data_IF_269014844178
#
_entry.id   IF_269014844178
#
_cell.length_a   1.000
_cell.length_b   1.000
_cell.length_c   1.000
_cell.angle_alpha   90.00
_cell.angle_beta   90.00
_cell.angle_gamma   90.00
#
_symmetry.space_group_name_H-M   'P 1'
#
loop_
_entity.id
_entity.type
_entity.pdbx_description
1 polymer ?
#
# COMPACT_ATOMS: atom_id res chain seq x y z
N UNK A 1 -11.65 16.28 34.43
CA UNK A 1 -10.22 17.18 35.00
C UNK A 1 -9.08 16.98 34.44
N UNK A 2 -8.57 17.81 33.64
CA UNK A 2 -7.23 17.19 32.54
C UNK A 2 -5.95 17.32 33.62
N UNK A 3 -5.59 16.23 33.79
CA UNK A 3 -4.19 15.70 34.66
C UNK A 3 -3.50 16.36 33.96
N UNK A 4 -2.35 17.56 34.62
CA UNK A 4 -1.07 17.89 34.23
C UNK A 4 -0.38 16.84 33.63
N UNK A 5 0.03 17.18 32.55
CA UNK A 5 0.47 16.91 31.42
C UNK A 5 1.76 16.31 31.87
N UNK A 6 2.57 15.07 32.50
CA UNK A 6 3.62 14.69 32.65
C UNK A 6 4.71 14.21 31.24
N UNK A 7 4.63 14.99 30.57
CA UNK A 7 5.00 15.06 29.39
C UNK A 7 6.84 15.44 30.05
N UNK A 8 8.11 14.27 29.44
CA UNK A 8 9.00 14.66 30.24
C UNK A 8 10.05 15.71 28.86
N UNK A 9 8.94 16.05 27.93
CA UNK A 9 9.54 17.37 26.99
C UNK A 9 8.92 18.60 26.76
N UNK A 10 9.49 19.99 26.60
CA UNK A 10 9.24 21.17 26.49
C UNK A 10 7.72 21.08 26.36
N UNK A 11 6.86 22.21 26.63
CA UNK A 11 5.57 22.36 26.28
C UNK A 11 5.92 23.49 24.90
N UNK A 12 5.50 22.43 23.66
CA UNK A 12 5.82 22.65 22.00
C UNK A 12 4.12 23.55 21.81
N UNK A 13 4.44 24.79 20.52
CA UNK A 13 3.67 24.88 19.97
C UNK A 13 2.38 24.37 19.58
N UNK A 14 1.31 23.64 19.69
CA UNK A 14 0.12 22.45 20.09
C UNK A 14 -0.72 22.95 19.04
N UNK A 15 -0.62 22.70 17.61
CA UNK A 15 -1.43 22.81 16.70
C UNK A 15 -2.51 21.71 17.21
N UNK A 16 -3.76 22.08 17.86
CA UNK A 16 -4.62 21.46 17.55
C UNK A 16 -5.92 21.31 16.64
N UNK A 17 -5.65 20.68 16.12
CA UNK A 17 -6.73 20.28 15.06
C UNK A 17 -8.38 20.21 15.79
N UNK A 18 -9.04 20.83 15.46
CA UNK A 18 -10.90 20.65 16.11
C UNK A 18 -11.10 19.22 16.19
N UNK A 19 -10.73 18.55 15.20
CA UNK A 19 -11.22 17.14 15.25
C UNK A 19 -10.89 16.30 16.11
N UNK A 20 -8.92 16.67 16.46
CA UNK A 20 -8.59 15.35 17.33
C UNK A 20 -7.70 14.71 16.15
N UNK A 21 -7.74 14.14 14.80
CA UNK A 21 -7.54 13.44 13.98
C UNK A 21 -5.89 13.25 13.54
N UNK A 22 -5.05 14.47 13.79
CA UNK A 22 -3.92 14.78 13.67
C UNK A 22 -3.24 16.30 14.48
N UNK A 23 -2.24 15.59 15.34
CA UNK A 23 -1.44 16.48 16.01
C UNK A 23 -0.17 16.63 15.82
N UNK A 24 0.55 17.77 15.69
CA UNK A 24 1.96 18.00 14.93
C UNK A 24 2.63 19.21 16.12
N UNK A 25 3.31 18.07 16.99
CA UNK A 25 4.35 18.86 17.72
C UNK A 25 5.81 19.08 17.27
N UNK A 26 6.18 19.82 16.86
CA UNK A 26 8.19 20.37 16.52
C UNK A 26 8.88 19.57 16.83
N UNK A 27 9.02 19.51 17.79
CA UNK A 27 10.35 19.40 18.78
C UNK A 27 10.19 17.31 19.43
N UNK A 28 8.57 17.40 19.81
CA UNK A 28 8.32 16.03 19.87
C UNK A 28 8.35 14.77 18.89
N UNK A 29 8.22 15.53 17.27
CA UNK A 29 8.81 15.12 15.73
C UNK A 29 10.21 14.89 16.12
N UNK A 30 10.92 15.87 16.04
CA UNK A 30 12.31 16.09 16.35
C UNK A 30 12.82 14.45 17.01
N UNK A 31 12.71 14.86 18.24
CA UNK A 31 12.73 13.64 19.00
C UNK A 31 12.50 12.16 18.67
N UNK A 32 11.23 12.23 18.04
CA UNK A 32 10.78 10.76 17.57
C UNK A 32 11.73 10.23 16.36
N UNK A 33 12.38 11.30 15.27
CA UNK A 33 13.39 11.04 14.11
C UNK A 33 14.57 10.66 15.16
N UNK A 34 15.14 11.04 15.78
CA UNK A 34 16.54 11.15 16.45
C UNK A 34 16.43 9.60 17.25
N UNK A 35 15.01 9.21 17.72
CA UNK A 35 14.81 7.88 18.47
C UNK A 35 14.88 6.91 17.46
N UNK A 36 14.15 6.73 16.83
CA UNK A 36 13.36 6.00 15.85
C UNK A 36 14.35 6.12 14.44
N UNK A 37 14.73 7.11 14.40
CA UNK A 37 15.98 7.06 12.67
C UNK A 37 17.39 7.34 13.11
N UNK A 38 17.34 8.73 13.73
CA UNK A 38 18.63 8.61 13.43
C UNK A 38 19.62 7.73 13.87
N UNK A 39 19.25 7.27 15.55
CA UNK A 39 20.02 6.42 15.96
C UNK A 39 19.86 4.84 15.75
N UNK A 40 18.49 4.27 15.58
CA UNK A 40 17.62 3.35 15.53
C UNK A 40 18.53 2.69 14.01
N UNK A 41 18.62 3.41 12.80
CA UNK A 41 19.31 3.36 11.52
C UNK A 41 20.69 3.02 11.63
N UNK A 42 21.90 3.86 12.01
CA UNK A 42 23.27 2.83 12.12
C UNK A 42 23.17 1.96 13.21
N UNK A 43 22.90 2.39 14.05
CA UNK A 43 22.98 0.84 15.69
C UNK A 43 22.30 -0.33 15.09
N UNK A 44 21.43 -0.85 14.25
CA UNK A 44 21.19 -1.45 14.03
C UNK A 44 21.32 -2.14 12.67
N UNK A 45 22.76 -1.43 11.84
CA UNK A 45 22.87 -1.90 11.02
C UNK A 45 24.26 -2.47 11.37
N UNK A 46 25.03 -1.72 12.53
CA UNK A 46 25.99 -2.18 12.96
C UNK A 46 26.50 -3.30 13.60
N UNK A 47 25.41 -3.89 14.93
CA UNK A 47 24.47 -5.30 15.33
C UNK A 47 24.40 -6.06 14.67
N UNK A 48 23.31 -5.86 13.14
CA UNK A 48 22.87 -7.10 12.79
C UNK A 48 24.02 -7.20 11.64
N UNK A 49 25.11 -6.37 11.40
CA UNK A 49 26.35 -6.79 10.67
C UNK A 49 27.39 -7.19 11.52
N UNK A 50 27.47 -7.47 12.67
CA UNK A 50 28.74 -7.95 13.76
C UNK A 50 28.07 -9.08 13.52
N UNK A 51 26.54 -9.59 13.78
CA UNK A 51 25.78 -11.03 13.72
C UNK A 51 25.78 -11.63 12.57
N UNK A 52 26.19 -10.64 11.07
CA UNK A 52 25.79 -11.63 10.09
C UNK A 52 24.19 -12.21 9.94
N UNK A 53 24.10 -11.46 10.37
CA UNK A 53 22.33 -11.00 9.58
C UNK A 53 21.97 -10.42 8.31
N UNK A 54 21.25 -11.61 7.79
CA UNK A 54 21.10 -11.08 6.26
C UNK A 54 20.66 -9.56 5.66
N UNK A 55 21.19 -8.69 5.30
CA UNK A 55 21.33 -7.62 4.88
C UNK A 55 21.01 -7.20 3.56
N UNK A 56 20.67 -6.24 2.94
CA UNK A 56 21.25 -5.59 1.74
C UNK A 56 22.65 -5.06 1.49
N UNK A 57 23.10 -4.99 0.91
CA UNK A 57 24.03 -4.22 0.58
C UNK A 57 23.48 -2.93 -0.02
N UNK A 58 24.43 -1.68 0.47
CA UNK A 58 23.78 -0.59 0.09
C UNK A 58 25.11 0.53 -0.02
N UNK A 59 25.31 1.24 -1.04
CA UNK A 59 26.01 2.44 -1.42
C UNK A 59 26.11 3.44 -0.07
N UNK A 60 26.70 3.92 0.02
CA UNK A 60 26.24 5.49 1.18
C UNK A 60 24.82 6.20 0.79
N UNK A 61 25.04 6.51 -0.71
CA UNK A 61 23.80 7.43 -1.05
C UNK A 61 22.45 6.23 -1.24
N UNK A 62 22.69 5.44 -1.38
CA UNK A 62 21.55 4.26 -1.00
C UNK A 62 20.90 4.12 0.89
N UNK A 63 21.83 4.67 1.54
CA UNK A 63 21.82 4.60 2.76
C UNK A 63 21.30 6.33 3.36
N UNK A 64 21.63 7.10 2.62
CA UNK A 64 21.18 8.17 2.54
C UNK A 64 19.52 8.58 2.35
N UNK A 65 19.76 7.42 1.22
CA UNK A 65 17.72 7.86 0.59
C UNK A 65 16.79 7.40 1.19
N UNK A 66 17.45 6.23 2.09
CA UNK A 66 16.58 5.32 3.07
C UNK A 66 16.31 5.51 4.26
N UNK A 67 17.04 7.09 4.69
CA UNK A 67 16.98 7.65 5.71
C UNK A 67 15.94 8.71 5.62
N UNK A 68 16.20 9.55 4.78
CA UNK A 68 15.15 10.36 3.75
C UNK A 68 13.78 9.18 3.44
N UNK A 69 13.70 8.35 3.37
CA UNK A 69 12.68 7.78 3.02
C UNK A 69 11.78 7.35 4.26
N UNK A 70 12.49 6.82 5.37
CA UNK A 70 12.16 6.73 7.03
C UNK A 70 11.44 7.96 7.52
N UNK A 71 12.14 9.15 7.86
CA UNK A 71 11.93 10.52 7.85
C UNK A 71 10.32 10.73 7.16
N UNK A 72 10.19 11.11 5.66
CA UNK A 72 9.15 11.19 5.46
C UNK A 72 8.04 9.82 5.67
N UNK A 73 7.74 8.80 5.63
CA UNK A 73 6.73 7.78 6.13
C UNK A 73 6.70 8.37 7.45
N UNK A 74 7.64 8.01 8.25
CA UNK A 74 7.75 8.60 9.29
C UNK A 74 6.97 9.51 10.15
N UNK A 75 7.20 10.90 9.50
CA UNK A 75 6.06 12.29 9.28
C UNK A 75 4.69 11.62 9.10
N UNK A 76 4.54 11.00 8.29
CA UNK A 76 2.54 10.54 7.74
C UNK A 76 2.41 9.74 9.30
N UNK A 77 3.10 8.71 9.69
CA UNK A 77 2.99 7.84 10.84
C UNK A 77 3.03 8.90 12.14
N UNK A 78 3.44 9.41 12.26
CA UNK A 78 3.50 11.01 13.16
C UNK A 78 2.42 11.99 13.47
N UNK A 79 1.94 12.30 12.69
CA UNK A 79 0.82 12.82 12.76
C UNK A 79 -0.40 12.13 12.64
N UNK A 80 -0.68 10.96 11.51
CA UNK A 80 -2.05 10.17 12.09
C UNK A 80 -1.77 9.36 12.71
N UNK A 81 -1.14 8.78 13.38
CA UNK A 81 -0.78 7.71 14.60
C UNK A 81 -0.70 9.00 16.11
N UNK A 82 -0.65 10.14 15.78
CA UNK A 82 -1.04 11.09 17.18
C UNK A 82 0.47 10.85 17.87
N UNK A 83 1.64 10.56 17.79
CA UNK A 83 2.61 10.40 18.22
C UNK A 83 3.17 11.96 18.42
N UNK A 84 2.60 12.74 18.86
CA UNK A 84 2.65 14.03 19.62
C UNK A 84 2.36 13.92 20.63
N UNK A 85 1.13 13.39 21.11
CA UNK A 85 0.83 12.81 22.80
C UNK A 85 1.14 11.37 22.70
N UNK A 86 1.17 10.18 22.09
CA UNK A 86 1.26 9.14 22.64
C UNK A 86 3.16 8.46 22.90
N UNK A 87 4.21 9.20 21.90
CA UNK A 87 5.53 9.52 21.92
C UNK A 87 6.28 9.53 23.32
N UNK A 88 6.64 7.94 24.05
CA UNK A 88 6.97 8.13 25.60
C UNK A 88 8.33 7.45 25.25
N UNK A 89 8.97 7.21 26.73
CA UNK A 89 9.64 6.18 26.89
C UNK A 89 9.26 4.63 26.64
N UNK A 90 8.20 4.44 26.79
CA UNK A 90 7.57 2.87 26.94
C UNK A 90 7.94 2.51 25.53
N UNK A 91 6.93 3.25 24.80
CA UNK A 91 6.79 3.78 22.75
C UNK A 91 8.73 2.95 22.77
N UNK A 92 9.81 3.97 23.08
CA UNK A 92 11.34 3.82 22.80
C UNK A 92 11.57 2.85 23.08
N UNK A 93 10.92 1.98 24.38
CA UNK A 93 11.74 0.63 25.00
C UNK A 93 11.18 -0.65 23.97
N UNK A 94 9.70 -0.64 23.80
CA UNK A 94 9.04 -1.71 23.00
C UNK A 94 9.69 -1.35 21.42
N UNK A 95 9.74 -0.11 21.18
CA UNK A 95 10.81 -0.21 19.41
C UNK A 95 12.15 -1.07 19.53
N UNK A 96 12.90 -0.53 20.31
CA UNK A 96 14.35 -1.31 20.23
C UNK A 96 14.32 -3.22 20.53
N UNK A 97 13.40 -3.10 21.62
CA UNK A 97 13.45 -4.54 21.87
C UNK A 97 12.49 -5.59 20.69
N UNK A 98 11.45 -4.93 19.84
CA UNK A 98 10.69 -5.16 18.57
C UNK A 98 11.72 -5.73 17.59
N UNK A 99 12.36 -4.17 17.21
CA UNK A 99 12.96 -3.95 16.31
C UNK A 99 14.46 -5.38 16.41
N UNK A 100 15.12 -5.46 17.31
CA UNK A 100 16.20 -6.61 17.28
C UNK A 100 15.06 -7.79 17.18
N UNK A 101 14.53 -8.64 18.62
CA UNK A 101 13.59 -8.97 18.72
C UNK A 101 13.20 -10.00 16.95
N UNK A 102 12.43 -9.15 16.23
CA UNK A 102 12.13 -9.25 15.04
C UNK A 102 13.11 -9.71 14.24
N UNK A 103 13.99 -8.61 14.30
CA UNK A 103 15.36 -9.13 13.24
C UNK A 103 16.33 -10.40 13.32
N UNK A 104 15.87 -10.84 15.17
CA UNK A 104 16.49 -12.17 15.02
C UNK A 104 15.68 -13.57 15.04
N UNK A 105 14.44 -13.22 14.43
CA UNK A 105 13.30 -14.19 14.05
C UNK A 105 13.06 -14.40 13.08
N UNK A 106 13.37 -13.56 12.03
CA UNK A 106 13.46 -13.18 10.63
C UNK A 106 15.00 -14.10 10.09
N UNK A 107 16.04 -14.10 10.93
CA UNK A 107 17.47 -15.03 10.53
C UNK A 107 17.32 -16.58 11.11
N UNK A 108 15.89 -17.10 11.40
CA UNK A 108 16.01 -18.34 11.91
C UNK A 108 15.28 -19.14 10.30
N UNK A 109 16.31 -20.26 10.18
CA UNK A 109 16.38 -20.53 8.63
C UNK A 109 15.24 -21.16 8.40
N UNK A 110 13.90 -21.32 8.94
CA UNK A 110 12.35 -21.93 8.57
C UNK A 110 11.78 -20.37 8.45
N UNK A 111 12.05 -19.50 8.98
CA UNK A 111 11.59 -18.02 8.52
C UNK A 111 12.52 -17.33 7.52
N UNK A 112 13.07 -17.54 6.96
CA UNK A 112 13.72 -17.35 5.50
C UNK A 112 12.76 -17.38 4.18
N UNK A 113 11.27 -17.55 4.43
CA UNK A 113 10.53 -17.51 3.41
C UNK A 113 9.10 -16.84 2.98
N UNK A 114 9.38 -16.37 1.74
CA UNK A 114 8.62 -15.08 1.06
C UNK A 114 6.86 -15.87 1.34
N UNK A 115 6.18 -14.43 1.29
CA UNK A 115 4.32 -15.13 1.73
C UNK A 115 4.06 -15.76 0.45
N UNK A 116 4.37 -15.43 -1.23
CA UNK A 116 3.99 -16.05 -2.35
C UNK A 116 4.02 -17.60 -2.15
N UNK A 117 5.44 -17.88 -0.94
CA UNK A 117 5.90 -19.40 -1.23
C UNK A 117 4.84 -20.13 0.37
N UNK A 118 3.88 -19.57 0.27
CA UNK A 118 3.06 -19.62 1.94
C UNK A 118 2.65 -21.70 2.15
N UNK A 119 2.10 -21.87 0.95
CA UNK A 119 1.95 -23.20 0.68
C UNK A 119 2.42 -24.33 0.68
N UNK A 120 4.52 -23.53 0.85
CA UNK A 120 5.41 -25.00 0.77
C UNK A 120 6.04 -24.09 1.93
N UNK A 121 5.29 -23.63 3.43
CA UNK A 121 6.33 -23.07 4.60
C UNK A 121 5.98 -24.17 5.64
N UNK A 122 6.80 -24.66 5.95
CA UNK A 122 7.42 -25.43 7.05
C UNK A 122 6.00 -25.14 8.22
N UNK A 123 6.26 -26.48 8.99
CA UNK A 123 5.01 -25.92 10.13
C UNK A 123 6.00 -24.92 11.47
N UNK A 124 7.02 -25.00 11.56
CA UNK A 124 7.34 -24.19 12.33
C UNK A 124 6.91 -22.46 12.22
N UNK A 125 7.24 -21.99 10.08
CA UNK A 125 6.95 -21.00 10.01
C UNK A 125 5.58 -20.97 10.68
N UNK A 126 4.49 -21.35 9.91
CA UNK A 126 3.36 -21.43 10.30
C UNK A 126 2.43 -21.10 11.60
N UNK A 127 3.77 -21.77 12.78
CA UNK A 127 3.34 -21.42 14.12
C UNK A 127 3.66 -19.68 13.85
N UNK A 128 4.45 -19.46 13.79
CA UNK A 128 5.36 -18.00 13.71
C UNK A 128 3.76 -17.08 13.39
N UNK A 129 3.84 -17.05 12.05
CA UNK A 129 2.43 -16.58 10.98
C UNK A 129 1.33 -16.62 11.79
N UNK A 130 0.62 -17.84 12.14
CA UNK A 130 -0.66 -17.61 13.19
C UNK A 130 -0.57 -17.11 14.56
N UNK A 131 1.10 -17.23 15.25
CA UNK A 131 0.88 -16.40 16.67
C UNK A 131 0.87 -14.91 16.30
N UNK A 132 1.84 -14.73 14.99
CA UNK A 132 1.72 -13.12 14.81
C UNK A 132 -0.12 -12.68 14.23
N UNK A 133 -0.96 -13.54 13.71
CA UNK A 133 -1.93 -12.67 13.24
C UNK A 133 -2.78 -12.38 14.91
N UNK A 134 -2.84 -13.92 15.37
CA UNK A 134 -3.36 -14.41 16.54
C UNK A 134 -3.03 -12.64 18.05
N UNK A 135 -1.70 -12.25 17.76
CA UNK A 135 -1.42 -11.51 18.60
C UNK A 135 -2.15 -9.93 17.77
N UNK A 136 -1.83 -9.70 16.59
CA UNK A 136 -2.67 -8.45 15.51
C UNK A 136 -4.23 -8.38 15.94
N UNK A 137 -4.62 -9.66 16.12
CA UNK A 137 -6.30 -9.60 16.16
C UNK A 137 -6.53 -9.51 17.55
N UNK A 138 -5.66 -9.45 18.52
CA UNK A 138 -6.11 -9.25 20.23
C UNK A 138 -6.01 -7.80 19.68
N UNK A 139 -4.59 -7.00 20.00
CA UNK A 139 -4.25 -5.90 19.59
C UNK A 139 -5.26 -4.98 18.98
N UNK A 140 -5.77 -5.11 17.80
CA UNK A 140 -6.78 -5.02 17.12
C UNK A 140 -8.20 -4.57 17.96
N UNK A 141 -8.90 -5.97 18.00
CA UNK A 141 -9.68 -5.90 19.08
C UNK A 141 -9.46 -4.83 20.46
N UNK A 142 -8.32 -5.08 20.68
CA UNK A 142 -8.59 -4.02 22.36
C UNK A 142 -8.37 -2.26 21.83
N UNK A 143 -7.47 -2.41 20.55
CA UNK A 143 -7.66 -0.83 20.44
C UNK A 143 -9.05 -0.35 19.70
N UNK A 144 -9.99 -1.17 19.02
CA UNK A 144 -11.62 -1.14 18.40
C UNK A 144 -12.15 -0.55 20.41
N UNK A 145 -11.57 -1.20 21.20
CA UNK A 145 -12.26 -1.35 22.70
C UNK A 145 -11.83 0.29 23.47
N UNK A 146 -10.86 0.28 23.06
CA UNK A 146 -10.07 1.96 23.53
C UNK A 146 -10.68 2.78 22.32
N UNK A 147 -11.07 3.03 21.18
CA UNK A 147 -11.66 3.63 20.60
C UNK A 147 -13.45 3.92 20.65
N UNK A 148 -13.74 2.83 21.05
CA UNK A 148 -15.22 3.11 22.02
C UNK A 148 -15.28 3.80 23.25
N UNK A 149 -14.75 3.21 23.96
CA UNK A 149 -14.68 3.87 24.66
C UNK A 149 -13.87 5.76 24.75
N UNK A 150 -13.08 6.09 24.54
CA UNK A 150 -12.52 7.33 24.06
C UNK A 150 -13.79 8.09 23.10
N UNK A 151 -15.00 7.52 22.89
CA UNK A 151 -16.05 8.29 21.82
C UNK A 151 -17.11 8.58 23.16
N UNK A 152 -16.82 8.28 24.51
CA UNK A 152 -18.18 8.69 25.48
C UNK A 152 -18.57 10.27 25.18
N UNK A 153 -19.57 10.70 26.15
CA UNK A 153 -20.76 12.15 25.48
C UNK A 153 -19.54 12.96 26.75
N UNK A 154 -18.86 14.24 25.78
CA UNK A 154 -18.61 15.29 26.20
C UNK A 154 -17.04 15.19 25.82
N UNK A 155 -16.66 14.54 24.51
CA UNK A 155 -15.50 14.51 23.83
C UNK A 155 -15.81 14.07 22.69
N UNK A 156 -15.71 14.89 21.66
CA UNK A 156 -15.51 14.72 20.24
C UNK A 156 -15.95 13.53 19.32
N UNK A 157 -16.61 12.63 19.12
CA UNK A 157 -17.10 11.62 19.25
C UNK A 157 -18.48 11.10 19.48
N UNK A 158 -19.20 12.38 19.49
CA UNK A 158 -20.84 11.80 19.42
C UNK A 158 -21.54 10.42 18.69
N UNK A 159 -21.07 10.59 17.62
CA UNK A 159 -21.73 9.88 15.89
C UNK A 159 -20.95 8.68 15.69
N UNK A 160 -20.10 8.02 16.77
CA UNK A 160 -19.43 6.85 16.11
C UNK A 160 -18.51 6.99 14.78
N UNK A 161 -18.36 8.37 14.55
CA UNK A 161 -17.50 8.61 13.17
C UNK A 161 -16.08 8.18 13.39
N UNK A 162 -15.70 8.66 14.35
CA UNK A 162 -14.07 7.88 15.06
C UNK A 162 -13.71 6.64 14.34
N UNK A 163 -14.89 5.71 15.18
CA UNK A 163 -14.75 4.58 15.18
C UNK A 163 -15.18 3.85 13.56
N UNK A 164 -15.96 4.43 12.90
CA UNK A 164 -15.81 3.88 11.50
C UNK A 164 -14.33 4.52 10.35
N UNK A 165 -13.99 5.37 10.96
CA UNK A 165 -12.76 5.73 10.19
C UNK A 165 -11.68 5.31 10.63
N UNK A 166 -11.90 4.94 12.08
CA UNK A 166 -10.45 4.10 12.65
C UNK A 166 -10.69 2.52 12.14
N UNK A 167 -11.96 2.32 12.03
CA UNK A 167 -11.99 0.59 11.46
C UNK A 167 -11.66 0.93 9.64
N UNK A 168 -12.47 1.66 9.18
CA UNK A 168 -12.07 1.95 7.57
C UNK A 168 -10.70 2.51 7.23
N UNK A 169 -9.74 2.68 7.72
CA UNK A 169 -7.99 2.94 8.15
C UNK A 169 -7.54 1.56 8.09
N UNK A 170 -8.37 0.47 8.99
CA UNK A 170 -7.66 -0.89 8.96
C UNK A 170 -8.35 -1.93 7.82
N UNK A 171 -9.23 -1.85 7.40
CA UNK A 171 -9.57 -2.59 6.66
C UNK A 171 -9.85 -1.94 4.96
N UNK A 172 -10.20 -1.14 5.07
CA UNK A 172 -10.28 -0.36 3.30
C UNK A 172 -9.12 0.02 2.99
N UNK A 173 -7.94 0.60 3.47
CA UNK A 173 -6.62 1.21 2.70
C UNK A 173 -6.47 0.09 2.48
N UNK A 174 -5.60 -1.53 3.29
CA UNK A 174 -5.15 -2.36 2.80
C UNK A 174 -5.81 -3.09 1.94
N UNK A 175 -6.95 -3.39 1.66
CA UNK A 175 -8.00 -3.77 0.51
C UNK A 175 -8.21 -3.10 -0.49
N UNK A 176 -8.31 -1.81 -0.72
CA UNK A 176 -8.32 -1.06 -2.02
C UNK A 176 -6.47 -1.22 -2.51
N UNK A 177 -5.42 -1.24 -1.65
CA UNK A 177 -4.47 -1.27 -1.83
C UNK A 177 -3.86 -2.66 -2.88
N UNK A 178 -4.65 -3.46 -1.97
CA UNK A 178 -4.89 -5.10 -2.84
C UNK A 178 -5.16 -5.38 -4.04
N UNK A 179 -6.25 -3.92 -3.56
CA UNK A 179 -6.90 -4.51 -5.20
C UNK A 179 -6.63 -4.05 -6.69
N UNK A 180 -6.34 -2.46 -5.96
CA UNK A 180 -5.15 -1.83 -7.10
C UNK A 180 -3.78 -2.26 -7.70
N UNK A 181 -3.27 -3.01 -6.42
CA UNK A 181 -2.13 -3.79 -6.83
C UNK A 181 -2.29 -5.39 -7.67
N UNK A 182 -3.59 -5.57 -7.45
CA UNK A 182 -4.25 -6.98 -8.03
C UNK A 182 -4.77 -6.82 -9.35
N UNK A 183 -5.55 -5.21 -9.55
CA UNK A 183 -5.70 -4.87 -11.38
C UNK A 183 -4.02 -4.13 -11.97
N UNK A 184 -3.28 -3.62 -11.72
CA UNK A 184 -2.38 -3.36 -12.02
C UNK A 184 -1.15 -4.33 -12.55
N UNK A 185 -1.09 -5.29 -11.90
CA UNK A 185 -1.01 -6.99 -11.98
C UNK A 185 -1.34 -7.48 -13.54
N UNK A 186 -2.80 -7.81 -13.36
CA UNK A 186 -3.58 -7.28 -14.43
C UNK A 186 -3.38 -6.86 -15.41
N UNK A 187 -3.39 -5.45 -14.78
CA UNK A 187 -3.53 -4.73 -16.80
C UNK A 187 -1.72 -4.70 -17.31
N UNK A 188 -0.92 -4.98 -16.49
CA UNK A 188 0.71 -4.93 -16.72
C UNK A 188 0.83 -7.08 -17.50
N UNK A 189 -0.06 -7.52 -17.09
CA UNK A 189 0.19 -9.05 -17.53
C UNK A 189 -0.73 -9.54 -18.78
N UNK A 190 -1.67 -9.24 -18.57
CA UNK A 190 -3.08 -9.41 -19.53
C UNK A 190 -3.45 -8.45 -20.03
N UNK A 191 -3.29 -7.21 -20.04
CA UNK A 191 -3.74 -6.05 -20.01
C UNK A 191 -5.59 -6.20 -20.42
N UNK A 192 -5.61 -6.15 -19.11
CA UNK A 192 -7.38 -6.80 -19.12
C UNK A 192 -8.18 -5.42 -19.41
N UNK A 193 -7.91 -4.46 -18.45
CA UNK A 193 -8.73 -3.35 -18.29
C UNK A 193 -8.44 -2.58 -20.12
N UNK A 194 -6.99 -2.49 -20.47
CA UNK A 194 -7.42 -2.27 -21.93
C UNK A 194 -8.22 -2.62 -22.62
N UNK A 195 -7.96 -4.57 -22.87
CA UNK A 195 -8.91 -4.87 -23.59
C UNK A 195 -10.38 -4.80 -23.63
N UNK A 196 -10.62 -4.47 -22.69
CA UNK A 196 -12.35 -4.44 -21.95
C UNK A 196 -12.52 -2.91 -22.37
N UNK A 197 -11.86 -2.13 -22.78
CA UNK A 197 -11.92 -0.60 -22.80
C UNK A 197 -12.00 -0.58 -24.77
N UNK A 198 -11.23 -1.43 -25.01
CA UNK A 198 -10.85 -1.71 -26.40
C UNK A 198 -12.60 -2.31 -27.30
N UNK A 199 -12.91 -3.23 -26.47
CA UNK A 199 -14.12 -4.01 -26.96
C UNK A 199 -14.64 -3.28 -26.62
N UNK A 200 -15.31 -2.35 -25.74
CA UNK A 200 -16.39 -1.37 -25.63
C UNK A 200 -16.19 -0.17 -26.54
N UNK A 201 -15.08 0.39 -26.72
CA UNK A 201 -14.95 1.83 -27.47
C UNK A 201 -15.00 1.47 -29.31
N UNK A 202 -14.69 -0.16 -29.29
CA UNK A 202 -15.39 -1.13 -30.83
C UNK A 202 -16.04 -1.10 -31.07
N UNK A 203 -17.46 -1.23 -30.07
CA UNK A 203 -18.73 -1.20 -30.03
C UNK A 203 -19.27 -0.11 -30.56
N UNK A 204 -19.39 1.07 -29.95
CA UNK A 204 -19.28 2.28 -30.14
C UNK A 204 -18.64 2.97 -31.85
N UNK A 205 -17.79 2.80 -32.38
CA UNK A 205 -17.50 2.68 -33.64
C UNK A 205 -17.76 2.02 -34.58
N UNK A 206 -18.45 0.77 -34.12
CA UNK A 206 -19.33 -0.34 -35.42
C UNK A 206 -20.92 0.41 -35.65
N UNK A 207 -21.24 0.99 -34.05
CA UNK A 207 -22.40 1.55 -34.45
C UNK A 207 -22.85 2.91 -34.69
N UNK A 208 -21.37 3.75 -34.82
CA UNK A 208 -21.60 4.92 -35.35
C UNK A 208 -21.25 4.99 -37.09
N UNK A 209 -20.19 4.33 -37.69
CA UNK A 209 -19.99 3.64 -39.13
C UNK A 209 -21.57 2.93 -39.64
N UNK A 210 -22.74 2.13 -39.00
CA UNK A 210 -23.84 1.69 -39.15
C UNK A 210 -24.43 2.91 -39.85
N UNK A 211 -24.77 3.68 -38.69
CA UNK A 211 -25.63 4.55 -38.23
C UNK A 211 -25.39 5.92 -39.79
N UNK A 212 -23.83 5.90 -40.04
CA UNK A 212 -23.30 6.38 -41.01
C UNK A 212 -23.84 5.65 -42.46
N UNK A 213 -23.42 4.72 -42.30
CA UNK A 213 -24.16 4.01 -43.84
C UNK A 213 -25.40 3.93 -43.86
N UNK A 214 -26.03 3.80 -42.75
CA UNK A 214 -27.71 3.98 -43.05
C UNK A 214 -28.17 5.33 -43.52
N UNK A 215 -27.61 6.41 -42.64
CA UNK A 215 -27.64 7.77 -43.75
C UNK A 215 -27.60 7.92 -44.92
N UNK A 216 -26.56 7.19 -45.55
CA UNK A 216 -25.87 7.08 -46.67
C UNK A 216 -26.70 6.97 -47.76
N UNK A 217 -27.36 5.66 -47.33
CA UNK A 217 -28.60 4.57 -48.13
C UNK A 217 -29.95 5.31 -48.37
N UNK A 218 -30.15 5.98 -47.05
CA UNK A 218 -31.54 7.00 -47.43
C UNK A 218 -31.37 8.21 -48.59
N UNK A 219 -30.42 8.43 -48.60
CA UNK A 219 -29.95 10.10 -49.25
C UNK A 219 -29.64 9.71 -51.08
N UNK A 220 -30.24 8.32 -51.23
CA UNK A 220 -29.64 7.85 -52.81
C UNK A 220 -31.25 7.49 -53.13
N UNK A 221 -32.22 7.22 -52.82
CA UNK A 221 -33.49 7.12 -53.00
C UNK A 221 -34.19 7.97 -54.03
N UNK A 222 -33.86 9.18 -54.09
CA UNK A 222 -34.47 9.99 -54.82
C UNK A 222 -33.98 10.85 -56.31
N UNK A 223 -32.46 10.48 -56.64
CA UNK A 223 -32.32 10.38 -58.17
C UNK A 223 -31.84 8.92 -59.09
N UNK A 224 -32.58 8.48 -59.44
CA UNK A 224 -32.15 7.43 -60.72
C UNK A 224 -33.30 8.02 -61.95
N UNK A 225 -32.65 9.25 -62.72
CA UNK A 225 -33.22 9.05 -63.75
C UNK A 225 -32.12 9.38 -64.98
N UNK A 226 -31.81 8.20 -65.97
CA UNK A 226 -31.26 8.51 -66.94
C UNK A 226 -29.47 8.49 -66.74
N UNK A 227 -28.68 7.44 -67.19
CA UNK A 227 -27.57 7.44 -68.47
C UNK A 227 -27.35 6.01 -68.63
N UNK A 228 -27.73 5.27 -69.94
CA UNK A 228 -27.13 4.33 -70.30
C UNK A 228 -25.68 4.42 -70.93
N UNK A 229 -25.39 3.08 -71.02
CA UNK A 229 -24.23 2.81 -72.03
C UNK A 229 -22.99 3.12 -71.94
N UNK A 230 -22.22 1.88 -71.55
CA UNK A 230 -21.12 1.34 -72.80
C UNK A 230 -19.91 0.02 -71.60
N UNK A 231 -20.44 -0.87 -72.58
CA UNK A 231 -19.10 -2.43 -72.34
C UNK A 231 -18.04 -2.65 -72.45
N UNK A 232 -17.68 -4.03 -71.66
CA UNK A 232 -16.66 -4.61 -72.30
C UNK A 232 -15.71 -4.33 -70.95
N UNK A 233 -15.21 -5.16 -69.79
CA UNK A 233 -14.14 -6.40 -70.19
C UNK A 233 -13.81 -6.75 -69.01
N UNK A 234 -13.61 -8.50 -68.98
CA UNK A 234 -13.01 -9.16 -68.24
C UNK A 234 -12.02 -8.81 -66.77
N UNK A 235 -12.30 -9.37 -65.93
CA UNK A 235 -10.92 -9.73 -65.30
C UNK A 235 -11.97 -10.83 -63.42
N UNK A 236 -11.87 -11.67 -63.68
CA UNK A 236 -12.03 -12.99 -62.67
C UNK A 236 -10.84 -12.81 -62.22
N UNK A 237 -10.48 -12.70 -61.14
CA UNK A 237 -9.30 -12.35 -59.89
C UNK A 237 -9.70 -12.65 -58.80
N UNK A 238 -9.56 -13.81 -58.24
CA UNK A 238 -9.41 -14.04 -56.83
C UNK A 238 -10.43 -13.58 -55.41
N UNK A 239 -11.77 -14.39 -55.27
CA UNK A 239 -12.07 -14.74 -54.27
C UNK A 239 -10.44 -15.34 -53.35
N UNK A 240 -9.54 -14.10 -52.62
CA UNK A 240 -9.19 -14.51 -51.75
C UNK A 240 -9.77 -13.47 -50.27
N UNK A 241 -10.78 -14.38 -49.89
CA UNK A 241 -11.10 -14.29 -48.36
C UNK A 241 -9.59 -14.63 -48.14
N UNK A 242 -8.84 -13.73 -47.45
CA UNK A 242 -7.95 -14.12 -46.54
C UNK A 242 -8.64 -14.39 -45.41
N UNK A 243 -9.13 -15.39 -44.45
CA UNK A 243 -9.05 -15.36 -43.11
C UNK A 243 -7.96 -15.23 -42.56
N UNK A 244 -7.85 -14.17 -42.33
CA UNK A 244 -6.10 -13.63 -42.18
C UNK A 244 -6.27 -12.16 -41.40
N UNK A 245 -7.14 -11.72 -41.11
CA UNK A 245 -7.37 -10.49 -40.30
C UNK A 245 -6.94 -11.02 -38.31
N UNK A 246 -5.72 -11.68 -38.55
CA UNK A 246 -4.68 -11.65 -37.14
C UNK A 246 -5.64 -9.81 -36.70
N UNK A 247 -6.07 -10.22 -35.48
CA UNK A 247 -6.39 -9.36 -34.32
C UNK A 247 -4.84 -8.19 -33.98
N UNK A 248 -4.63 -7.47 -34.99
CA UNK A 248 -3.65 -6.69 -35.26
C UNK A 248 -3.87 -5.56 -34.23
N UNK A 249 -5.32 -5.10 -33.92
CA UNK A 249 -5.72 -4.32 -32.99
C UNK A 249 -5.67 -4.45 -31.44
N UNK A 250 -5.21 -5.94 -30.92
CA UNK A 250 -5.98 -6.28 -29.53
C UNK A 250 -4.49 -6.19 -28.85
N UNK A 251 -5.00 -5.09 -27.78
CA UNK A 251 -3.44 -4.87 -26.97
C UNK A 251 -2.68 -6.29 -25.94
N UNK A 252 -1.42 -6.12 -26.79
CA UNK A 252 -0.82 -6.88 -26.06
C UNK A 252 -0.01 -6.88 -24.96
N UNK A 253 0.23 -7.70 -23.81
CA UNK A 253 0.92 -7.49 -22.87
C UNK A 253 2.20 -6.70 -22.67
N UNK A 254 2.53 -6.36 -21.74
CA UNK A 254 3.68 -5.57 -21.70
C UNK A 254 5.40 -6.80 -21.37
N UNK A 255 6.39 -5.97 -21.67
CA UNK A 255 7.10 -7.24 -22.13
C UNK A 255 7.86 -7.85 -20.84
N UNK A 256 7.66 -7.19 -19.57
CA UNK A 256 8.13 -7.46 -18.04
C UNK A 256 6.62 -7.83 -17.50
N UNK A 257 6.86 -9.45 -16.37
CA UNK A 257 5.85 -9.30 -15.98
C UNK A 257 5.88 -8.58 -14.85
N UNK A 258 5.01 -8.20 -13.84
CA UNK A 258 4.75 -7.80 -12.43
C UNK A 258 3.68 -8.88 -11.61
N UNK A 259 4.65 -8.95 -10.51
CA UNK A 259 3.62 -9.86 -9.50
C UNK A 259 3.63 -8.74 -7.92
N UNK A 260 2.62 -9.25 -7.28
CA UNK A 260 2.58 -8.80 -6.16
C UNK A 260 3.66 -9.37 -4.86
N UNK A 261 4.38 -8.44 -3.85
CA UNK A 261 5.32 -8.47 -3.13
C UNK A 261 5.06 -7.74 -1.94
N UNK A 262 4.09 -8.04 -1.14
CA UNK A 262 4.44 -7.25 0.01
C UNK A 262 5.38 -7.45 0.85
N UNK A 263 5.79 -5.83 1.46
CA UNK A 263 6.98 -6.49 2.13
C UNK A 263 6.79 -5.79 4.09
N UNK A 264 6.71 -6.92 4.97
CA UNK A 264 6.22 -6.75 6.41
C UNK A 264 6.45 -5.27 7.00
N UNK A 265 7.50 -4.74 6.35
CA UNK A 265 7.44 -2.70 6.57
C UNK A 265 6.34 -2.42 5.86
N UNK A 266 5.79 -2.77 5.16
CA UNK A 266 4.13 -2.12 4.50
C UNK A 266 2.83 -2.08 5.64
N UNK A 267 2.79 -3.62 5.89
CA UNK A 267 1.64 -4.11 6.50
C UNK A 267 2.14 -3.46 8.19
N UNK A 268 3.34 -3.35 8.89
CA UNK A 268 3.53 -2.15 9.81
C UNK A 268 3.73 -1.03 9.89
N UNK A 269 3.60 -0.60 8.74
CA UNK A 269 3.63 0.54 8.61
C UNK A 269 2.06 1.35 9.13
N UNK A 270 1.21 0.44 8.47
CA UNK A 270 -0.23 0.80 8.37
C UNK A 270 -1.02 -0.04 9.85
N UNK A 271 -0.34 -0.60 10.42
CA UNK A 271 -0.42 -0.94 11.86
C UNK A 271 -0.26 0.36 12.29
N UNK A 272 1.05 0.73 12.59
CA UNK A 272 1.47 2.08 13.45
C UNK A 272 0.33 3.33 13.42
N UNK A 273 -1.21 3.27 12.77
CA UNK A 273 -1.66 4.28 12.60
C UNK A 273 -2.59 3.66 13.84
N UNK A 274 -2.44 2.74 14.42
CA UNK A 274 -3.82 1.76 15.28
C UNK A 274 -3.35 2.29 16.02
N UNK A 275 -2.33 2.62 16.95
CA UNK A 275 -1.66 2.50 17.96
C UNK A 275 -1.52 3.85 18.55
N UNK A 276 -2.42 4.57 18.94
CA UNK A 276 -2.37 5.93 18.66
C UNK A 276 -3.72 6.39 20.21
N UNK A 277 -3.21 5.49 21.03
CA UNK A 277 -4.46 6.19 22.44
C UNK A 277 -3.37 6.40 23.23
N UNK A 278 -3.48 7.11 24.27
CA UNK A 278 -2.66 7.31 25.52
C UNK A 278 -2.84 6.40 26.08
N UNK A 279 -2.66 4.63 25.74
CA UNK A 279 -2.56 3.66 26.91
C UNK A 279 -1.32 2.94 26.91
N UNK A 280 -0.58 2.19 28.07
CA UNK A 280 0.89 1.97 28.05
C UNK A 280 0.35 0.51 26.96
N UNK A 281 -0.37 0.02 26.77
CA UNK A 281 -0.65 -1.12 26.10
C UNK A 281 -0.50 -0.44 24.42
N UNK A 282 -1.42 0.34 24.32
CA UNK A 282 -1.21 1.06 23.07
C UNK A 282 0.34 1.72 22.79
N UNK A 283 0.81 2.50 23.46
CA UNK A 283 2.41 2.57 23.49
C UNK A 283 3.76 1.34 23.22
N UNK A 284 2.97 0.25 23.55
CA UNK A 284 3.65 -0.92 23.62
C UNK A 284 3.68 -1.64 22.51
N UNK A 285 2.26 -1.66 21.92
CA UNK A 285 1.77 -1.83 20.23
C UNK A 285 2.74 -0.73 19.54
N UNK A 286 2.58 0.47 19.70
CA UNK A 286 3.17 1.35 18.65
C UNK A 286 4.87 1.36 18.44
N UNK A 287 5.18 1.12 20.12
CA UNK A 287 7.03 0.70 19.78
C UNK A 287 7.26 -0.70 19.17
N UNK A 288 5.87 -1.20 19.05
CA UNK A 288 6.51 -3.18 18.31
C UNK A 288 6.00 -2.22 16.57
N UNK A 289 4.79 -2.05 16.34
CA UNK A 289 4.86 -1.67 14.71
C UNK A 289 5.72 -1.20 14.24
N UNK A 290 6.60 0.02 14.89
CA UNK A 290 7.01 0.99 14.50
C UNK A 290 8.76 0.19 14.46
N UNK A 291 8.84 -0.43 15.70
CA UNK A 291 10.30 -1.51 15.57
C UNK A 291 10.01 -2.17 14.34
N UNK A 292 9.11 -2.87 14.00
CA UNK A 292 9.20 -4.03 13.06
C UNK A 292 9.04 -3.11 11.50
N UNK A 293 8.55 -1.78 11.40
CA UNK A 293 8.48 -1.15 10.31
C UNK A 293 10.00 -0.98 9.89
N UNK A 294 10.51 -0.02 11.00
CA UNK A 294 11.90 0.95 10.80
C UNK A 294 12.68 -0.59 10.74
N UNK A 295 12.86 -1.64 10.58
CA UNK A 295 13.59 -3.20 10.69
C UNK A 295 13.47 -3.52 9.11
N UNK A 296 12.17 -3.10 8.48
CA UNK A 296 12.51 -4.03 7.53
C UNK A 296 13.13 -2.74 6.23
N UNK A 297 12.81 -1.44 6.55
CA UNK A 297 13.61 -0.49 6.01
C UNK A 297 14.67 -0.44 6.35
N UNK A 298 15.27 -0.37 7.24
CA UNK A 298 16.60 -0.49 7.49
C UNK A 298 17.39 -1.52 6.73
N UNK A 299 17.22 -2.79 6.92
CA UNK A 299 17.23 -3.81 6.45
C UNK A 299 17.70 -4.36 4.63
N UNK A 300 16.10 -4.22 4.42
CA UNK A 300 16.22 -3.58 2.90
C UNK A 300 15.52 -3.01 2.15
N UNK A 301 15.12 -2.09 2.40
CA UNK A 301 15.10 -0.56 1.82
C UNK A 301 13.56 -0.53 1.71
N UNK A 302 12.99 0.69 1.21
CA UNK A 302 11.58 1.41 1.06
C UNK A 302 11.14 0.64 -0.82
N UNK A 303 11.31 -0.95 -0.77
CA UNK A 303 10.87 -1.90 -2.04
C UNK A 303 9.37 -1.40 -2.43
N UNK A 304 9.10 -1.74 -3.53
CA UNK A 304 7.90 -1.52 -4.30
C UNK A 304 7.35 -2.31 -4.09
N UNK A 305 5.83 -2.01 -3.60
CA UNK A 305 4.73 -3.18 -3.89
C UNK A 305 4.67 -4.02 -4.87
N UNK A 306 4.88 -3.80 -5.94
CA UNK A 306 5.25 -4.49 -7.39
C UNK A 306 6.53 -4.85 -7.73
N UNK A 307 7.11 -5.68 -7.95
CA UNK A 307 8.13 -6.60 -8.42
C UNK A 307 7.72 -6.49 -10.23
N UNK A 308 8.70 -5.76 -10.88
CA UNK A 308 8.93 -6.25 -12.63
C UNK A 308 10.15 -7.70 -11.98
N UNK A 309 9.96 -8.88 -12.97
CA UNK A 309 10.39 -9.86 -13.71
C UNK A 309 10.36 -10.16 -15.16
#
# INVERSE_FOLDING_TARGET
MMTANNSVFPEGLDSISTWGFSAFEPLTYIYFNIAFVIIAYPLYRLIAGSLKWELNEKTPSKHYSDIIACIRYGFIVFVLGDYSYTFNWITILSFYVAMYTFGRIAELSFAKQSLPTWRNWPIQMWIIFITAILIILAFAGYHIYLGVLFTEPGQLGHDGIFVAWYISCFFIIPVILILLGTLAVREQNERFISKKWYKFTSIFKKKKKADAEAQSNNGNAENTENTENTENTENTENTEVANGEETKDEPQPYSKRVSVHIHHWQIFYVLAFFTRFDDPVSRVGGGIVLGIYTQGMIAYGPDSFLIER
#
